data_IF_880849225810
#
_entry.id   IF_880849225810
#
_cell.length_a   1.000
_cell.length_b   1.000
_cell.length_c   1.000
_cell.angle_alpha   90.00
_cell.angle_beta   90.00
_cell.angle_gamma   90.00
#
_symmetry.space_group_name_H-M   'P 1'
#
loop_
_entity.id
_entity.type
_entity.pdbx_description
1 polymer ?
#
# COMPACT_ATOMS: atom_id res chain seq x y z
N UNK A 1 6.58 33.87 5.89
CA UNK A 1 8.14 33.94 6.17
C UNK A 1 8.66 33.00 5.01
N UNK A 2 9.79 33.19 4.89
CA UNK A 2 10.81 32.09 4.19
C UNK A 2 10.53 30.65 4.93
N UNK A 3 10.10 29.88 3.71
CA UNK A 3 9.98 28.36 4.27
C UNK A 3 11.11 27.72 3.72
N UNK A 4 11.35 26.64 4.94
CA UNK A 4 12.31 25.45 5.00
C UNK A 4 11.65 24.37 4.20
N UNK A 5 12.83 23.85 2.54
CA UNK A 5 12.48 22.72 2.16
C UNK A 5 13.48 21.54 2.51
N UNK A 6 13.33 20.64 3.13
CA UNK A 6 14.36 19.34 3.39
C UNK A 6 14.58 18.68 2.15
N UNK A 7 15.48 18.71 1.40
CA UNK A 7 15.80 18.04 0.35
C UNK A 7 16.54 16.72 0.49
N UNK A 8 16.27 15.10 0.61
CA UNK A 8 17.05 14.54 0.21
C UNK A 8 16.94 13.78 -1.37
N UNK A 9 18.47 13.51 -1.74
CA UNK A 9 18.09 13.47 -3.69
C UNK A 9 18.75 11.89 -3.45
N UNK A 10 19.70 11.60 -2.25
CA UNK A 10 19.95 10.19 -2.55
C UNK A 10 19.59 9.73 -1.09
N UNK A 11 18.33 9.80 -0.18
CA UNK A 11 18.26 8.95 0.87
C UNK A 11 18.49 7.55 0.96
N UNK A 12 19.48 7.28 1.92
CA UNK A 12 19.51 5.71 2.19
C UNK A 12 18.23 5.24 3.07
N UNK A 13 17.44 5.75 3.57
CA UNK A 13 15.98 4.99 3.88
C UNK A 13 15.17 6.22 3.83
N UNK A 14 13.71 5.60 3.15
CA UNK A 14 12.40 6.62 3.14
C UNK A 14 11.21 5.47 3.82
N UNK A 15 10.94 5.41 4.90
CA UNK A 15 10.33 4.70 5.36
C UNK A 15 8.92 4.48 6.30
N UNK A 16 8.09 4.32 6.56
CA UNK A 16 7.09 4.42 7.36
C UNK A 16 7.56 3.56 8.66
N UNK A 17 6.22 4.62 9.58
CA UNK A 17 6.74 3.56 10.75
C UNK A 17 5.59 4.11 11.82
N UNK A 18 5.44 3.38 13.14
CA UNK A 18 4.42 4.34 13.60
C UNK A 18 5.14 3.67 15.24
N UNK A 19 4.26 4.33 16.41
CA UNK A 19 4.74 4.69 17.77
C UNK A 19 3.66 4.88 18.11
N UNK A 20 3.39 3.89 19.35
CA UNK A 20 2.14 3.67 20.55
C UNK A 20 1.55 2.60 20.55
N UNK A 21 0.22 2.75 20.85
CA UNK A 21 -0.13 1.18 21.17
C UNK A 21 -1.33 0.88 20.11
N UNK A 22 -1.57 0.01 19.52
CA UNK A 22 -2.77 -0.63 19.04
C UNK A 22 -3.90 0.28 19.10
N UNK A 23 -4.91 1.32 18.72
CA UNK A 23 -5.40 2.11 18.52
C UNK A 23 -5.10 4.18 19.15
N UNK A 24 -4.19 3.69 19.46
CA UNK A 24 -3.75 5.20 19.53
C UNK A 24 -2.17 5.41 19.32
N UNK A 25 -2.02 5.09 17.47
CA UNK A 25 -0.89 5.11 16.67
C UNK A 25 -0.49 6.13 16.06
N UNK A 26 0.51 6.99 16.56
CA UNK A 26 1.06 7.70 15.68
C UNK A 26 1.65 7.16 14.40
N UNK A 27 1.96 7.54 13.27
CA UNK A 27 2.33 7.63 11.89
C UNK A 27 3.43 8.74 11.54
N UNK A 28 4.39 8.01 11.53
CA UNK A 28 5.71 9.12 10.68
C UNK A 28 6.18 7.97 9.52
N UNK A 29 6.56 9.38 9.05
CA UNK A 29 7.86 9.29 7.72
C UNK A 29 8.81 9.63 8.11
N UNK A 30 10.06 8.64 7.93
CA UNK A 30 11.28 9.15 8.14
C UNK A 30 12.23 9.05 6.88
N UNK A 31 12.92 10.42 6.37
CA UNK A 31 14.03 10.06 5.53
C UNK A 31 15.67 10.28 6.54
N UNK A 32 16.05 9.50 5.53
CA UNK A 32 17.11 8.84 6.80
C UNK A 32 18.46 9.19 5.30
N UNK A 33 19.61 10.27 5.63
CA UNK A 33 20.74 10.31 4.77
C UNK A 33 21.88 10.65 5.37
N UNK A 34 23.05 9.39 5.50
CA UNK A 34 24.04 9.38 6.21
C UNK A 34 23.63 9.55 7.97
N UNK A 35 23.95 10.81 8.37
CA UNK A 35 23.47 11.62 9.67
C UNK A 35 22.10 12.04 10.13
N UNK A 36 21.69 12.76 8.79
CA UNK A 36 20.20 13.46 8.72
C UNK A 36 19.15 12.42 8.86
N UNK A 37 18.59 12.85 9.61
CA UNK A 37 17.61 11.83 9.85
C UNK A 37 15.89 13.22 10.29
N UNK A 38 15.52 13.02 8.92
CA UNK A 38 13.95 14.19 8.81
C UNK A 38 12.77 13.09 9.51
N UNK A 39 12.11 13.73 10.47
CA UNK A 39 10.52 12.77 10.75
C UNK A 39 9.52 13.79 10.33
N UNK A 40 8.57 13.19 9.85
CA UNK A 40 7.33 14.21 10.06
C UNK A 40 5.98 12.93 10.17
N UNK A 41 5.06 13.80 11.02
CA UNK A 41 4.16 13.19 11.71
C UNK A 41 2.79 12.86 10.47
N UNK A 42 2.19 11.84 9.99
CA UNK A 42 0.91 11.96 9.44
C UNK A 42 0.02 11.36 9.74
N UNK A 43 -1.26 11.32 9.55
CA UNK A 43 -2.61 10.10 9.39
C UNK A 43 -2.46 8.68 8.97
N UNK A 44 -2.91 7.90 9.41
CA UNK A 44 -2.75 6.41 9.10
C UNK A 44 -3.53 6.49 7.62
N UNK A 45 -4.29 7.58 6.89
CA UNK A 45 -5.17 7.13 5.61
C UNK A 45 -4.31 7.98 4.95
N UNK A 46 -3.28 9.24 5.04
CA UNK A 46 -2.58 9.80 4.79
C UNK A 46 -1.39 8.55 4.11
N UNK A 47 -0.88 7.73 4.84
CA UNK A 47 0.18 7.08 4.70
C UNK A 47 0.01 5.76 3.63
N UNK A 48 -1.55 5.33 3.71
CA UNK A 48 -2.15 4.80 2.64
C UNK A 48 -2.47 4.89 1.55
N UNK A 49 -3.03 6.47 1.24
CA UNK A 49 -2.47 7.18 -0.09
C UNK A 49 -1.50 7.29 -0.84
N UNK A 50 -0.58 7.76 0.21
CA UNK A 50 0.65 7.56 -0.21
C UNK A 50 1.41 6.40 -1.01
N UNK A 51 1.33 5.92 -0.47
CA UNK A 51 1.72 4.19 -1.10
C UNK A 51 0.67 3.81 -2.11
N UNK A 52 -1.02 3.56 -2.33
CA UNK A 52 -1.40 3.24 -2.87
C UNK A 52 -0.60 4.39 -4.44
N UNK A 53 -0.84 5.60 -4.26
CA UNK A 53 -0.39 6.66 -5.91
C UNK A 53 1.09 6.04 -5.95
N UNK A 54 1.98 5.67 -4.94
CA UNK A 54 3.23 5.64 -5.58
C UNK A 54 3.15 4.08 -6.08
N UNK A 55 2.67 3.12 -5.85
CA UNK A 55 2.32 2.07 -6.55
C UNK A 55 1.54 1.84 -8.00
N UNK A 56 0.09 2.81 -8.02
CA UNK A 56 -0.27 3.06 -9.47
C UNK A 56 0.81 3.93 -10.33
N UNK A 57 1.56 5.04 -9.50
CA UNK A 57 2.32 5.83 -10.66
C UNK A 57 3.06 4.98 -11.17
N UNK A 58 3.84 3.93 -10.38
CA UNK A 58 5.28 2.73 -11.03
C UNK A 58 4.69 2.37 -12.06
N UNK A 59 3.14 1.42 -11.95
CA UNK A 59 2.80 0.98 -12.60
C UNK A 59 2.38 1.11 -13.73
N UNK A 60 2.01 2.53 -13.85
CA UNK A 60 1.75 3.60 -15.05
C UNK A 60 3.24 3.69 -16.01
N UNK A 61 3.87 4.34 -15.34
CA UNK A 61 5.28 4.42 -15.47
C UNK A 61 5.60 3.23 -16.39
N UNK A 62 5.91 2.18 -15.56
CA UNK A 62 6.30 0.52 -16.54
C UNK A 62 5.53 0.74 -17.73
N UNK A 63 4.10 0.62 -17.77
CA UNK A 63 3.10 0.47 -18.85
C UNK A 63 3.40 1.38 -19.97
N UNK A 64 3.17 2.41 -19.60
CA UNK A 64 3.30 4.01 -20.77
C UNK A 64 5.34 3.99 -21.42
N UNK A 65 5.99 4.07 -20.57
CA UNK A 65 6.89 4.38 -20.91
C UNK A 65 8.46 3.63 -21.28
N UNK A 66 7.48 1.77 -20.73
CA UNK A 66 8.72 0.71 -20.73
C UNK A 66 9.65 0.89 -20.03
N UNK A 67 9.44 1.74 -18.57
CA UNK A 67 10.98 1.56 -17.36
C UNK A 67 10.99 0.49 -16.92
N UNK A 68 12.05 0.14 -16.94
CA UNK A 68 12.75 -1.01 -16.13
C UNK A 68 12.27 -0.70 -14.04
N UNK A 69 10.98 -1.25 -13.96
CA UNK A 69 10.33 -0.71 -12.14
C UNK A 69 10.61 -2.01 -12.15
N UNK A 70 10.61 -2.53 -11.08
CA UNK A 70 10.55 -4.08 -9.95
C UNK A 70 9.15 -3.80 -10.45
N UNK A 71 8.90 -5.47 -10.02
CA UNK A 71 7.20 -5.80 -9.70
C UNK A 71 7.11 -5.25 -8.35
N UNK A 72 5.65 -5.37 -8.12
CA UNK A 72 5.50 -5.31 -6.69
C UNK A 72 6.18 -6.18 -5.41
N UNK A 73 6.74 -5.93 -3.91
CA UNK A 73 7.47 -6.23 -2.92
C UNK A 73 6.52 -6.97 -2.16
N UNK A 74 6.55 -8.09 -1.48
CA UNK A 74 6.11 -8.24 -0.19
C UNK A 74 7.05 -8.10 0.97
N UNK A 75 8.11 -8.59 0.38
CA UNK A 75 9.40 -8.95 1.22
C UNK A 75 10.31 -7.35 1.40
N UNK A 76 10.26 -7.04 2.98
CA UNK A 76 11.22 -6.24 3.23
C UNK A 76 12.21 -6.65 3.28
N UNK A 77 13.31 -5.39 2.22
CA UNK A 77 14.84 -5.55 2.29
C UNK A 77 14.84 -4.90 4.03
N UNK A 78 14.39 -4.06 3.90
CA UNK A 78 14.87 -3.36 5.52
C UNK A 78 13.41 -3.13 6.08
N UNK A 79 13.56 -4.48 7.66
CA UNK A 79 12.12 -4.21 7.95
C UNK A 79 12.69 -3.28 9.68
N UNK A 80 13.95 -2.70 9.74
CA UNK A 80 14.42 -2.01 11.00
C UNK A 80 13.69 -0.89 11.38
N UNK A 81 13.63 -0.48 12.57
CA UNK A 81 12.64 -0.12 13.62
C UNK A 81 13.04 1.41 12.81
N UNK A 82 12.21 2.92 12.75
CA UNK A 82 12.62 3.89 12.74
C UNK A 82 13.89 4.29 13.91
N UNK A 83 14.60 5.39 13.32
CA UNK A 83 15.66 5.77 14.06
C UNK A 83 15.64 6.89 15.00
N UNK A 84 15.89 6.82 16.00
CA UNK A 84 15.94 7.68 17.27
C UNK A 84 17.02 8.94 17.45
N UNK A 85 16.58 10.06 17.81
CA UNK A 85 15.08 10.51 18.20
C UNK A 85 14.06 10.50 17.10
N UNK A 86 12.83 10.42 17.81
CA UNK A 86 11.87 10.49 16.44
C UNK A 86 10.59 11.51 16.89
N UNK A 87 11.20 12.50 16.52
CA UNK A 87 10.93 14.02 16.81
C UNK A 87 10.05 14.62 15.55
N UNK A 88 9.02 15.20 15.15
CA UNK A 88 8.77 14.86 14.22
C UNK A 88 8.90 16.65 13.91
N UNK A 89 8.99 17.33 12.78
CA UNK A 89 9.50 18.37 12.28
C UNK A 89 7.74 19.59 12.25
N UNK A 90 7.29 18.49 11.76
CA UNK A 90 6.17 19.00 11.25
C UNK A 90 4.74 17.82 11.14
N UNK A 91 3.82 18.28 11.38
CA UNK A 91 2.20 17.43 10.70
C UNK A 91 2.42 17.76 9.22
N UNK A 92 1.92 16.67 8.49
CA UNK A 92 1.96 16.79 7.07
C UNK A 92 0.50 17.07 6.94
N UNK A 93 -0.04 18.22 5.88
CA UNK A 93 -1.02 18.36 5.37
C UNK A 93 -1.09 18.01 4.10
N UNK A 94 -0.28 18.44 2.90
CA UNK A 94 -0.69 18.03 1.43
C UNK A 94 0.60 17.06 1.25
N UNK A 95 0.08 16.35 0.15
CA UNK A 95 1.28 15.55 -0.47
C UNK A 95 1.68 15.42 -1.94
N UNK A 96 2.59 16.28 -2.04
CA UNK A 96 2.94 16.20 -3.89
C UNK A 96 3.64 14.48 -4.24
N UNK A 97 3.24 14.25 -5.38
CA UNK A 97 3.88 13.09 -6.08
C UNK A 97 3.89 13.31 -7.41
N UNK A 98 4.92 13.09 -7.87
CA UNK A 98 5.75 13.31 -9.30
C UNK A 98 6.84 12.32 -10.10
N UNK A 99 6.50 11.88 -10.91
CA UNK A 99 7.95 11.33 -11.72
C UNK A 99 8.71 12.02 -12.29
N UNK A 100 10.11 12.04 -12.21
CA UNK A 100 11.08 12.96 -12.89
C UNK A 100 11.32 11.52 -14.09
N UNK A 101 11.46 11.62 -15.25
CA UNK A 101 11.68 10.95 -16.50
C UNK A 101 12.91 10.63 -16.69
N UNK A 102 13.42 12.33 -16.47
CA UNK A 102 14.97 12.10 -17.15
C UNK A 102 16.08 11.37 -15.89
N UNK A 103 15.61 11.42 -14.55
CA UNK A 103 16.31 10.58 -13.63
C UNK A 103 15.57 9.32 -13.30
N UNK A 104 14.32 9.25 -13.78
CA UNK A 104 14.03 7.77 -13.26
C UNK A 104 13.43 7.63 -11.99
N UNK A 105 13.26 9.03 -11.63
CA UNK A 105 13.01 8.82 -10.27
C UNK A 105 11.57 9.33 -9.46
N UNK A 106 10.77 8.42 -8.37
CA UNK A 106 9.63 8.87 -8.15
C UNK A 106 9.88 10.49 -7.03
N UNK A 107 9.64 11.61 -7.14
CA UNK A 107 9.54 12.67 -6.05
C UNK A 107 8.24 12.44 -5.19
N UNK A 108 8.80 12.26 -3.80
CA UNK A 108 7.50 12.95 -3.46
C UNK A 108 7.77 14.07 -2.16
N UNK A 109 6.81 14.61 -1.85
CA UNK A 109 6.96 15.84 -1.21
C UNK A 109 5.82 16.33 -0.41
N UNK A 110 6.30 16.37 0.94
CA UNK A 110 5.14 16.57 2.16
C UNK A 110 5.18 17.43 2.60
N UNK A 111 4.20 18.31 2.05
CA UNK A 111 3.82 19.87 3.20
C UNK A 111 3.72 19.90 4.35
N UNK A 112 3.93 20.86 4.98
CA UNK A 112 3.44 20.81 6.27
C UNK A 112 1.83 21.91 6.51
N UNK A 113 1.33 21.15 7.07
CA UNK A 113 -0.26 21.27 7.78
C UNK A 113 -0.56 22.65 7.66
N UNK A 114 -1.24 23.77 6.85
CA UNK A 114 -1.73 25.10 7.13
C UNK A 114 -3.09 25.01 7.43
N UNK A 115 -3.83 26.43 8.28
CA UNK A 115 -4.87 26.36 8.38
C UNK A 115 -5.54 26.69 6.83
N UNK A 116 -4.95 27.61 5.88
CA UNK A 116 -5.54 28.09 4.55
C UNK A 116 -5.33 27.31 3.32
N UNK A 117 -5.95 27.34 2.29
CA UNK A 117 -5.62 26.74 1.49
C UNK A 117 -4.28 26.65 0.64
N UNK A 118 -3.77 25.54 0.14
CA UNK A 118 -2.33 25.76 -0.68
C UNK A 118 -2.81 25.56 -2.04
N UNK A 119 -2.00 26.20 -2.31
CA UNK A 119 -2.21 26.73 -4.38
C UNK A 119 -1.42 25.71 -4.52
N UNK A 120 -2.05 24.96 -5.75
CA UNK A 120 -1.02 23.82 -6.40
C UNK A 120 0.43 24.25 -6.87
N UNK A 121 0.59 25.74 -7.39
CA UNK A 121 1.55 25.95 -7.98
C UNK A 121 3.02 26.00 -7.04
N UNK A 122 2.30 25.75 -5.51
CA UNK A 122 3.48 25.89 -4.35
C UNK A 122 3.90 24.12 -4.26
N UNK A 123 2.75 23.35 -5.04
CA UNK A 123 3.37 21.39 -4.71
C UNK A 123 4.28 21.76 -5.51
N UNK A 124 5.47 21.08 -5.23
CA UNK A 124 6.57 20.45 -6.38
C UNK A 124 7.28 21.53 -6.70
N UNK A 125 7.08 22.71 -6.18
CA UNK A 125 7.29 24.08 -6.61
C UNK A 125 8.85 25.09 -5.63
N UNK A 126 9.39 25.66 -6.45
CA UNK A 126 10.75 25.91 -5.85
C UNK A 126 10.28 27.64 -4.92
N UNK A 127 9.26 27.97 -5.22
CA UNK A 127 8.69 28.91 -4.52
C UNK A 127 9.37 28.97 -3.29
N UNK A 128 10.24 30.50 -2.85
CA UNK A 128 10.61 31.08 -1.41
C UNK A 128 9.25 30.85 -0.47
N UNK A 129 8.27 31.06 -1.04
CA UNK A 129 6.91 31.24 -0.02
C UNK A 129 5.77 29.75 -0.17
N UNK A 130 5.64 29.65 1.01
CA UNK A 130 4.96 28.51 1.38
C UNK A 130 4.91 27.52 2.69
N UNK A 131 4.73 26.61 2.62
CA UNK A 131 5.10 25.75 3.96
C UNK A 131 5.99 25.16 4.19
N UNK A 132 6.64 25.01 5.38
CA UNK A 132 8.05 24.08 5.42
C UNK A 132 7.79 22.25 4.87
N UNK A 133 8.43 22.06 4.06
CA UNK A 133 8.32 20.83 3.23
C UNK A 133 9.76 19.69 3.54
N UNK A 134 9.25 18.45 3.08
CA UNK A 134 10.53 17.36 2.82
C UNK A 134 10.01 16.62 1.28
N UNK A 135 11.37 17.08 0.65
CA UNK A 135 11.06 16.59 -1.02
C UNK A 135 12.03 15.40 -0.97
N UNK A 136 12.02 14.06 -1.29
CA UNK A 136 12.33 12.81 -1.67
C UNK A 136 12.41 12.25 -2.79
N UNK A 137 14.12 11.96 -3.29
CA UNK A 137 13.99 11.13 -4.68
C UNK A 137 14.01 9.83 -3.98
N UNK A 138 13.37 9.34 -4.78
CA UNK A 138 13.59 7.32 -4.90
C UNK A 138 13.73 7.26 -6.13
N UNK A 139 14.60 6.19 -6.30
CA UNK A 139 14.83 5.16 -7.39
C UNK A 139 13.24 3.99 -6.88
N UNK A 140 12.91 3.39 -7.91
CA UNK A 140 12.03 2.66 -8.25
C UNK A 140 12.23 1.85 -7.57
N UNK A 141 13.03 0.67 -6.97
CA UNK A 141 13.11 -0.17 -6.08
C UNK A 141 12.67 0.48 -4.79
N UNK A 142 13.05 1.85 -4.28
CA UNK A 142 13.05 2.09 -2.91
C UNK A 142 11.65 2.77 -3.09
N UNK A 143 10.78 2.78 -3.69
CA UNK A 143 9.45 3.23 -3.72
C UNK A 143 8.67 1.86 -3.60
N UNK A 144 9.16 1.22 -4.55
CA UNK A 144 8.67 -0.06 -4.51
C UNK A 144 8.40 -0.90 -2.82
N UNK A 145 9.80 -0.74 -2.52
CA UNK A 145 10.13 -1.37 -0.51
C UNK A 145 8.82 -0.40 -0.02
N UNK A 146 9.37 1.10 0.22
CA UNK A 146 8.15 1.77 0.81
C UNK A 146 6.95 1.66 0.91
N UNK A 147 6.52 1.78 -0.73
CA UNK A 147 4.97 0.83 -0.66
C UNK A 147 4.87 -0.51 0.10
N UNK A 148 5.33 -1.56 -0.09
CA UNK A 148 5.40 -2.82 0.98
C UNK A 148 5.48 -2.68 2.44
N UNK A 149 6.26 -1.72 2.73
CA UNK A 149 6.38 -1.28 4.40
C UNK A 149 5.29 -0.59 5.04
N UNK A 150 4.95 0.44 3.97
CA UNK A 150 3.34 1.39 4.33
C UNK A 150 2.59 0.50 4.71
N UNK A 151 2.21 -0.59 3.79
CA UNK A 151 0.85 -1.70 3.35
C UNK A 151 1.15 -2.32 4.96
N UNK A 152 2.18 -2.53 5.18
CA UNK A 152 2.22 -3.19 6.25
C UNK A 152 2.13 -2.69 7.98
N UNK A 153 2.66 -1.47 8.09
CA UNK A 153 2.64 -0.73 9.04
C UNK A 153 1.20 0.09 9.09
N UNK A 154 0.26 0.40 7.94
CA UNK A 154 -1.09 0.74 7.99
C UNK A 154 -2.00 -0.97 8.06
N UNK A 155 -1.63 -1.99 8.09
CA UNK A 155 -2.28 -3.08 8.02
C UNK A 155 -1.77 -4.19 9.68
N UNK A 156 -0.88 -3.21 10.12
CA UNK A 156 -0.28 -4.12 11.71
C UNK A 156 -1.34 -3.50 12.44
N UNK A 157 -2.53 -2.63 12.58
CA UNK A 157 -3.28 -2.85 13.73
C UNK A 157 -4.38 -3.88 13.37
N UNK A 158 -4.99 -4.31 12.50
CA UNK A 158 -5.88 -4.98 12.84
C UNK A 158 -5.31 -6.57 13.50
N UNK A 159 -6.68 -7.09 14.30
CA UNK A 159 -5.96 -8.46 14.32
C UNK A 159 -5.22 -9.26 13.73
N UNK A 160 -4.64 -10.07 14.30
CA UNK A 160 -3.78 -11.25 13.00
C UNK A 160 -4.38 -12.30 12.77
N UNK A 161 -4.72 -12.71 12.18
CA UNK A 161 -5.54 -14.29 11.51
C UNK A 161 -4.92 -15.19 12.75
N UNK A 162 -5.79 -15.92 13.64
CA UNK A 162 -4.75 -16.79 14.19
C UNK A 162 -4.49 -18.43 13.69
N UNK A 163 -4.89 -18.32 12.27
CA UNK A 163 -4.43 -19.62 11.12
C UNK A 163 -2.81 -19.25 10.61
N UNK A 164 -3.10 -17.72 9.71
CA UNK A 164 -1.98 -17.85 8.83
C UNK A 164 -1.10 -16.21 9.21
N UNK A 165 -1.24 -15.83 10.48
CA UNK A 165 -0.98 -14.74 10.93
C UNK A 165 -0.75 -13.34 9.91
N UNK A 166 -1.87 -13.71 8.75
CA UNK A 166 -1.93 -11.77 8.10
C UNK A 166 -2.68 -11.44 8.67
N UNK A 167 -2.91 -9.98 8.73
CA UNK A 167 -3.80 -9.55 9.21
C UNK A 167 -5.23 -9.25 8.37
N UNK A 168 -6.09 -9.44 9.41
CA UNK A 168 -7.62 -9.49 9.43
C UNK A 168 -8.52 -8.24 8.68
N UNK A 169 -9.12 -8.59 7.69
CA UNK A 169 -10.22 -7.56 6.91
C UNK A 169 -11.30 -7.39 6.98
N UNK A 170 -12.13 -6.46 7.91
CA UNK A 170 -13.51 -6.41 8.58
C UNK A 170 -14.39 -6.84 7.58
N UNK A 171 -14.26 -7.00 6.07
CA UNK A 171 -15.29 -7.69 5.21
C UNK A 171 -15.25 -8.71 4.84
N UNK A 172 -13.64 -9.43 6.07
CA UNK A 172 -13.66 -11.08 5.91
C UNK A 172 -12.15 -11.19 5.27
N UNK A 173 -11.31 -12.18 5.45
CA UNK A 173 -10.33 -12.52 5.34
C UNK A 173 -9.84 -13.59 5.16
N UNK A 174 -9.98 -13.66 3.25
CA UNK A 174 -9.51 -15.38 2.86
C UNK A 174 -8.25 -15.60 3.43
N UNK A 175 -8.34 -16.73 4.37
CA UNK A 175 -7.24 -17.58 4.66
C UNK A 175 -6.36 -18.58 3.45
N UNK A 176 -5.44 -18.51 3.29
CA UNK A 176 -5.04 -19.60 2.60
C UNK A 176 -4.92 -20.74 2.79
N UNK A 177 -4.74 -20.82 4.69
CA UNK A 177 -4.93 -22.59 4.78
C UNK A 177 -6.18 -23.07 5.57
N UNK A 178 -7.32 -22.48 4.83
CA UNK A 178 -8.83 -22.47 4.59
C UNK A 178 -9.40 -22.44 3.63
N UNK A 179 -8.32 -22.22 2.50
CA UNK A 179 -9.08 -22.29 1.24
C UNK A 179 -10.29 -21.56 1.10
N UNK A 180 -10.42 -20.22 1.50
CA UNK A 180 -11.44 -19.09 1.51
C UNK A 180 -12.46 -19.33 2.38
N UNK A 181 -12.42 -19.87 3.44
CA UNK A 181 -13.74 -19.53 4.49
C UNK A 181 -13.79 -18.89 5.28
N UNK A 182 -14.57 -17.73 5.00
CA UNK A 182 -14.89 -16.44 5.75
C UNK A 182 -15.93 -16.64 7.13
N UNK A 183 -14.86 -16.62 8.48
CA UNK A 183 -16.02 -17.02 9.42
C UNK A 183 -16.30 -14.80 9.70
N UNK A 184 -17.66 -14.80 9.30
CA UNK A 184 -18.69 -13.66 9.76
C UNK A 184 -19.45 -13.42 8.32
N UNK A 185 -19.43 -14.51 7.43
CA UNK A 185 -20.95 -14.42 6.89
C UNK A 185 -22.07 -15.15 7.33
N UNK A 186 -22.83 -14.39 8.06
CA UNK A 186 -23.90 -15.23 8.67
C UNK A 186 -24.54 -15.79 7.08
N UNK A 187 -24.11 -17.57 6.91
CA UNK A 187 -24.97 -17.82 6.04
C UNK A 187 -26.08 -18.08 6.89
N UNK A 188 -27.55 -17.01 6.17
CA UNK A 188 -28.91 -17.39 6.32
C UNK A 188 -29.27 -19.17 5.81
N UNK A 189 -29.47 -20.13 6.70
CA UNK A 189 -29.69 -20.89 6.37
C UNK A 189 -30.56 -20.84 5.39
N UNK A 190 -31.62 -20.06 4.71
CA UNK A 190 -32.45 -19.64 3.50
C UNK A 190 -31.90 -19.68 2.37
N UNK A 191 -30.04 -19.55 2.49
CA UNK A 191 -29.56 -19.01 1.02
C UNK A 191 -28.87 -20.28 0.76
N UNK A 192 -29.09 -21.17 1.39
CA UNK A 192 -28.73 -22.88 1.03
C UNK A 192 -30.16 -23.11 0.69
N UNK A 193 -30.28 -23.85 -0.69
CA UNK A 193 -31.29 -24.40 -1.21
C UNK A 193 -31.03 -25.71 -1.15
N UNK A 194 -31.00 -26.67 0.11
CA UNK A 194 -30.67 -27.66 0.67
C UNK A 194 -31.41 -29.17 -0.68
N UNK A 195 -32.85 -28.35 -0.93
CA UNK A 195 -33.71 -29.08 -1.89
C UNK A 195 -33.18 -29.12 -3.39
N UNK A 196 -32.14 -28.29 -3.73
CA UNK A 196 -31.71 -28.33 -5.01
C UNK A 196 -30.35 -29.40 -5.10
N UNK A 197 -30.24 -29.89 -4.40
CA UNK A 197 -29.25 -31.12 -4.41
C UNK A 197 -29.88 -32.72 -4.34
N UNK A 198 -31.37 -32.92 -4.05
CA UNK A 198 -32.23 -33.99 -4.43
C UNK A 198 -33.35 -33.88 -4.98
N UNK A 199 -33.29 -33.23 -5.85
CA UNK A 199 -34.38 -33.26 -7.36
C UNK A 199 -33.74 -34.31 -8.15
N UNK A 200 -35.07 -35.36 -8.15
CA UNK A 200 -34.68 -36.51 -8.90
C UNK A 200 -35.27 -36.11 -10.65
N UNK A 201 -35.46 -35.14 -10.76
CA UNK A 201 -35.74 -34.45 -12.29
C UNK A 201 -34.75 -33.55 -13.00
N UNK A 202 -33.65 -33.33 -12.09
CA UNK A 202 -33.19 -32.84 -12.77
C UNK A 202 -31.76 -33.65 -13.72
N UNK A 203 -31.75 -31.93 -14.82
CA UNK A 203 -31.06 -33.40 -16.36
C UNK A 203 -30.27 -33.19 -16.23
N UNK A 204 -28.91 -32.51 -15.15
CA UNK A 204 -27.79 -32.80 -14.73
C UNK A 204 -27.29 -34.09 -14.07
N UNK A 205 -28.34 -34.98 -13.40
CA UNK A 205 -27.95 -35.93 -12.42
C UNK A 205 -28.50 -37.25 -13.65
N UNK A 206 -28.85 -36.88 -14.96
CA UNK A 206 -28.81 -38.08 -15.36
C UNK A 206 -27.42 -38.61 -16.20
N UNK A 207 -27.36 -40.16 -15.86
CA UNK A 207 -26.29 -41.05 -16.59
C UNK A 207 -25.92 -41.17 -17.47
N UNK A 208 -27.13 -41.12 -18.48
CA UNK A 208 -26.67 -41.22 -19.92
C UNK A 208 -25.95 -40.30 -21.09
N UNK A 209 -25.95 -39.27 -20.22
CA UNK A 209 -25.41 -38.39 -21.44
C UNK A 209 -23.75 -38.54 -21.04
N UNK A 210 -22.69 -39.59 -20.84
CA UNK A 210 -21.76 -39.33 -21.34
C UNK A 210 -20.87 -39.43 -22.56
N UNK A 211 -20.30 -38.34 -22.71
CA UNK A 211 -19.66 -37.55 -23.72
C UNK A 211 -18.38 -38.34 -24.27
N UNK A 212 -18.05 -39.60 -23.47
CA UNK A 212 -16.77 -40.69 -24.28
C UNK A 212 -17.00 -41.82 -24.61
N UNK A 213 -18.03 -42.14 -25.43
CA UNK A 213 -18.20 -42.93 -26.45
C UNK A 213 -17.52 -42.01 -28.24
N UNK A 214 -16.70 -41.88 -28.11
CA UNK A 214 -16.28 -41.55 -29.66
C UNK A 214 -15.18 -42.72 -29.61
N UNK A 215 -15.75 -43.49 -30.48
CA UNK A 215 -15.05 -44.61 -31.20
C UNK A 215 -14.07 -44.79 -31.47
N UNK A 216 -13.05 -45.03 -31.64
CA UNK A 216 -11.18 -45.10 -32.01
C UNK A 216 -11.68 -45.73 -33.63
N UNK A 217 -10.91 -45.44 -34.52
CA UNK A 217 -11.11 -46.13 -35.83
C UNK A 217 -9.62 -45.69 -35.93
N UNK A 218 -9.05 -46.39 -36.20
CA UNK A 218 -7.08 -46.81 -36.65
C UNK A 218 -6.58 -45.34 -37.00
N UNK A 219 -5.78 -46.08 -36.22
CA UNK A 219 -4.00 -45.87 -36.67
C UNK A 219 -2.87 -46.05 -35.47
#
# INVERSE_FOLDING_TARGET
MSRVIHVFRTPDRFIAGTVGEPGERTFYLQAVHVKRVISVMLEKQQVKVLAERIGAMLDEVQRRFGASIPPPETDLTDASPLETPIEPEFRVGTMGLGWDSEASTVVVELLAFTEGEIDESVVLGDSEEGPDAVRVFLSPAQARQFVARAERVVSAGRPLCPLCASPLDPEGHLCIRLNGYRRGAEIDPSDIDIDALDDPDDPSNDPSDDPDDLDDPDL
#
